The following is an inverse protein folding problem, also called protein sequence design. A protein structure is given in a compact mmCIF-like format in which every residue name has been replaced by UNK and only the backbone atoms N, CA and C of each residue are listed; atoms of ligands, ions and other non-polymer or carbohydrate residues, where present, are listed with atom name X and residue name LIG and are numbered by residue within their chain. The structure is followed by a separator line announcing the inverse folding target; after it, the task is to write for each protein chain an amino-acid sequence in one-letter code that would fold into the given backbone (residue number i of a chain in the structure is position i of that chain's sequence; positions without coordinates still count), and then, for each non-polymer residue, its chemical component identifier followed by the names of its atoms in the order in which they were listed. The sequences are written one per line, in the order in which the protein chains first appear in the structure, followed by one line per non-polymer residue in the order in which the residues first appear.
data_IF_907338871420
#
_entry.id   IF_907338871420
#
_cell.length_a   1.000
_cell.length_b   1.000
_cell.length_c   1.000
_cell.angle_alpha   90.00
_cell.angle_beta   90.00
_cell.angle_gamma   90.00
#
_symmetry.space_group_name_H-M   'P 1'
#
loop_
_entity.id
_entity.type
_entity.pdbx_description
1 polymer ?
#
# COMPACT_ATOMS: atom_id res chain seq x y z
N UNK A 1 5.69 28.27 8.81
CA UNK A 1 6.57 27.27 7.78
C UNK A 1 6.07 26.14 8.08
N UNK A 2 5.28 25.38 6.94
CA UNK A 2 4.65 23.81 6.14
C UNK A 2 4.94 23.30 7.46
N UNK A 3 4.19 22.35 7.73
CA UNK A 3 4.75 20.90 8.26
C UNK A 3 5.63 20.91 9.83
N UNK A 4 5.16 22.18 10.62
CA UNK A 4 5.57 21.75 11.84
C UNK A 4 4.22 21.99 12.78
N UNK A 5 4.77 20.64 13.76
CA UNK A 5 3.27 20.18 14.62
C UNK A 5 2.74 21.45 15.17
N UNK A 6 1.39 21.45 15.04
CA UNK A 6 0.87 22.73 15.94
C UNK A 6 0.28 22.62 17.62
N UNK A 7 1.37 23.08 18.25
CA UNK A 7 1.58 22.59 19.67
C UNK A 7 0.51 23.64 20.33
N UNK A 8 -0.70 24.11 19.70
CA UNK A 8 -1.96 24.68 20.21
C UNK A 8 -3.48 23.40 20.75
N UNK A 9 -2.85 21.97 20.01
CA UNK A 9 -3.86 20.81 20.14
C UNK A 9 -3.59 20.10 21.45
N UNK A 10 -3.45 21.07 22.88
CA UNK A 10 -3.25 20.27 23.57
C UNK A 10 -4.55 20.07 24.70
N UNK A 11 -4.71 19.59 25.16
CA UNK A 11 -5.87 18.88 26.49
C UNK A 11 -5.79 20.57 27.21
N UNK A 12 -6.76 21.29 26.98
CA UNK A 12 -6.78 22.86 28.36
C UNK A 12 -8.39 22.75 28.71
N UNK A 13 -8.50 23.22 29.83
CA UNK A 13 -9.54 23.76 30.09
C UNK A 13 -10.28 24.57 29.22
N UNK A 14 -11.50 24.87 29.38
CA UNK A 14 -12.35 25.60 28.54
C UNK A 14 -11.97 26.80 29.59
N UNK A 15 -11.61 27.61 28.26
CA UNK A 15 -11.38 29.33 28.53
C UNK A 15 -12.48 30.16 27.60
N UNK A 16 -13.25 31.00 28.66
CA UNK A 16 -13.79 31.70 28.16
C UNK A 16 -13.53 32.84 27.13
N UNK A 17 -13.34 32.58 26.25
CA UNK A 17 -12.58 33.86 25.02
C UNK A 17 -13.12 35.21 25.04
N UNK A 18 -14.70 35.06 25.05
CA UNK A 18 -15.57 36.04 24.60
C UNK A 18 -16.85 36.06 25.25
N UNK A 19 -17.52 37.47 26.21
CA UNK A 19 -18.66 36.90 26.22
C UNK A 19 -19.71 38.20 25.56
N UNK A 20 -20.24 37.75 24.60
CA UNK A 20 -21.87 39.00 24.25
C UNK A 20 -22.88 38.78 24.70
N UNK A 21 -22.75 39.53 25.84
CA UNK A 21 -24.57 40.40 26.59
C UNK A 21 -25.04 40.25 25.08
N UNK A 22 -26.75 39.81 25.28
CA UNK A 22 -27.85 40.10 24.16
C UNK A 22 -27.83 41.36 24.32
N UNK A 23 -27.91 42.03 23.11
CA UNK A 23 -28.81 43.88 23.03
C UNK A 23 -29.96 43.50 23.07
N UNK A 24 -30.62 44.52 23.63
CA UNK A 24 -32.08 44.26 24.37
C UNK A 24 -33.13 44.99 23.50
N UNK A 25 -31.84 45.57 22.52
CA UNK A 25 -32.81 46.70 21.33
C UNK A 25 -32.72 46.07 20.32
N UNK A 26 -32.19 44.70 20.25
CA UNK A 26 -32.48 43.77 19.08
C UNK A 26 -33.75 42.79 19.44
N UNK A 27 -33.93 42.47 20.73
CA UNK A 27 -35.36 41.86 20.92
C UNK A 27 -36.22 42.72 21.13
N UNK A 28 -36.18 43.59 21.24
CA UNK A 28 -37.70 44.63 21.37
C UNK A 28 -37.95 45.20 19.93
N UNK A 29 -37.19 44.88 18.44
CA UNK A 29 -37.00 45.66 17.09
C UNK A 29 -37.19 44.55 16.31
N UNK A 30 -36.01 43.32 16.52
CA UNK A 30 -36.45 42.33 15.07
C UNK A 30 -36.49 40.79 15.95
N UNK A 31 -36.96 40.77 16.99
CA UNK A 31 -37.34 39.38 17.39
C UNK A 31 -38.73 39.26 17.01
N UNK A 32 -38.91 38.31 16.40
CA UNK A 32 -40.39 37.67 16.08
C UNK A 32 -40.42 36.65 16.42
N UNK A 33 -41.92 35.93 17.44
CA UNK A 33 -42.17 34.90 17.65
C UNK A 33 -42.65 33.60 16.29
N UNK A 34 -41.57 33.03 15.86
CA UNK A 34 -42.09 32.11 14.79
C UNK A 34 -43.26 31.23 15.20
N UNK A 35 -44.29 31.30 14.90
CA UNK A 35 -45.59 30.59 14.87
C UNK A 35 -45.37 29.37 14.13
N UNK A 36 -45.90 28.05 14.28
CA UNK A 36 -45.38 27.00 13.98
C UNK A 36 -45.16 26.79 12.24
N UNK A 37 -43.93 26.64 11.92
CA UNK A 37 -43.75 26.29 10.89
C UNK A 37 -43.29 24.66 10.94
N UNK A 38 -43.28 23.69 9.80
CA UNK A 38 -43.07 22.32 9.83
C UNK A 38 -41.60 22.55 9.54
N UNK A 39 -40.51 21.85 10.23
CA UNK A 39 -39.33 21.95 9.76
C UNK A 39 -39.13 21.06 9.37
N UNK A 40 -39.14 20.07 8.39
CA UNK A 40 -37.93 19.16 7.91
C UNK A 40 -36.82 19.68 8.18
N UNK A 41 -36.12 18.61 9.07
CA UNK A 41 -34.73 18.56 9.03
C UNK A 41 -34.56 17.28 8.32
N UNK A 42 -34.10 17.28 7.36
CA UNK A 42 -33.03 16.25 6.57
C UNK A 42 -31.90 15.97 7.87
N UNK A 43 -32.35 15.04 8.56
CA UNK A 43 -31.02 14.56 9.26
C UNK A 43 -30.24 13.04 9.35
N UNK A 44 -30.12 12.42 7.59
CA UNK A 44 -29.93 11.61 7.27
C UNK A 44 -28.45 12.00 6.99
N UNK A 45 -27.22 11.02 7.48
CA UNK A 45 -26.13 11.25 6.67
C UNK A 45 -26.02 10.72 5.00
N UNK A 46 -25.61 11.79 4.09
CA UNK A 46 -25.54 11.94 2.89
C UNK A 46 -24.54 10.62 2.94
N UNK A 47 -24.81 9.72 2.65
CA UNK A 47 -23.63 8.36 1.88
C UNK A 47 -23.61 8.41 0.75
N UNK A 48 -22.39 8.09 0.40
CA UNK A 48 -21.49 8.47 -1.04
C UNK A 48 -21.44 6.43 -1.15
N UNK A 49 -21.65 5.89 -2.39
CA UNK A 49 -20.67 5.21 -2.54
C UNK A 49 -20.45 5.00 -4.42
N UNK A 50 -19.66 4.67 -3.76
CA UNK A 50 -18.60 4.68 -5.43
C UNK A 50 -18.12 3.27 -5.89
N UNK A 51 -18.43 2.93 -6.98
CA UNK A 51 -18.39 1.30 -7.82
C UNK A 51 -17.09 1.55 -8.41
N UNK A 52 -16.01 0.96 -8.33
CA UNK A 52 -14.30 0.74 -9.47
C UNK A 52 -14.08 -0.60 -10.04
N UNK A 53 -14.52 -0.78 -11.24
CA UNK A 53 -13.88 -2.00 -11.69
C UNK A 53 -12.67 -1.85 -12.38
N UNK A 54 -11.77 -3.20 -11.76
CA UNK A 54 -10.63 -3.39 -11.90
C UNK A 54 -10.66 -4.44 -12.43
N UNK A 55 -9.48 -4.02 -13.87
CA UNK A 55 -9.49 -5.34 -14.73
C UNK A 55 -8.35 -6.28 -14.71
N UNK A 56 -9.10 -7.31 -14.71
CA UNK A 56 -8.03 -8.87 -14.28
C UNK A 56 -6.92 -8.99 -15.26
N UNK A 57 -5.46 -8.93 -14.84
CA UNK A 57 -4.30 -9.54 -15.42
C UNK A 57 -3.88 -10.36 -15.10
N UNK A 58 -3.01 -11.38 -15.78
CA UNK A 58 -2.53 -12.66 -15.81
C UNK A 58 -0.91 -12.40 -16.19
N UNK A 59 -0.25 -12.07 -14.27
CA UNK A 59 0.83 -12.40 -14.24
C UNK A 59 1.92 -13.36 -14.27
N UNK A 60 2.92 -13.83 -15.28
CA UNK A 60 3.69 -14.68 -14.95
C UNK A 60 4.76 -14.59 -14.37
N UNK A 61 5.13 -15.34 -13.28
CA UNK A 61 6.89 -14.78 -12.56
C UNK A 61 7.52 -15.76 -13.81
N UNK A 62 8.45 -15.61 -14.30
CA UNK A 62 9.63 -16.17 -14.80
C UNK A 62 11.11 -16.09 -14.40
N UNK A 63 11.44 -16.82 -13.82
CA UNK A 63 13.00 -17.23 -13.24
C UNK A 63 14.06 -18.03 -14.02
N UNK A 64 15.11 -17.27 -13.99
CA UNK A 64 16.29 -17.77 -15.46
C UNK A 64 16.88 -19.35 -13.99
N UNK A 65 16.64 -20.26 -14.60
CA UNK A 65 17.66 -21.26 -13.45
C UNK A 65 18.94 -21.84 -14.37
N UNK A 66 20.12 -21.02 -14.05
CA UNK A 66 21.47 -21.64 -14.49
C UNK A 66 21.79 -22.71 -14.03
N UNK A 67 21.52 -23.96 -14.66
CA UNK A 67 22.57 -25.35 -14.41
C UNK A 67 23.16 -25.50 -15.17
N UNK A 68 24.70 -25.16 -14.32
CA UNK A 68 25.71 -25.70 -14.94
C UNK A 68 25.47 -27.23 -15.33
N UNK A 69 25.53 -27.51 -16.35
CA UNK A 69 25.42 -29.04 -16.35
C UNK A 69 25.59 -29.37 -17.66
N UNK A 70 26.64 -30.47 -18.30
CA UNK A 70 26.90 -31.10 -19.24
C UNK A 70 27.35 -32.91 -18.93
N UNK A 71 26.92 -33.22 -17.31
CA UNK A 71 27.14 -34.64 -17.14
C UNK A 71 26.52 -35.52 -17.86
N UNK A 72 27.18 -36.47 -18.22
CA UNK A 72 26.36 -37.82 -19.20
C UNK A 72 25.00 -38.06 -18.04
N UNK A 73 23.97 -38.77 -18.31
CA UNK A 73 22.90 -39.48 -17.41
C UNK A 73 23.08 -40.56 -16.38
N UNK A 74 24.31 -40.91 -16.50
CA UNK A 74 24.95 -42.18 -15.65
C UNK A 74 25.84 -41.40 -14.74
N UNK A 75 26.29 -39.85 -14.46
CA UNK A 75 27.25 -39.54 -14.02
C UNK A 75 26.82 -38.56 -13.05
N UNK A 76 26.49 -38.70 -11.90
CA UNK A 76 26.10 -37.78 -10.66
C UNK A 76 27.25 -37.13 -10.32
N UNK A 77 26.89 -35.11 -10.58
CA UNK A 77 27.52 -34.01 -10.21
C UNK A 77 28.04 -34.20 -8.77
N UNK A 78 27.27 -34.39 -7.77
CA UNK A 78 27.69 -34.71 -6.31
C UNK A 78 28.94 -35.25 -5.78
N UNK A 79 28.62 -36.52 -6.82
CA UNK A 79 30.09 -37.23 -6.34
C UNK A 79 31.60 -36.96 -6.94
N UNK A 80 32.08 -36.38 -6.15
CA UNK A 80 33.82 -35.97 -6.97
C UNK A 80 34.26 -36.88 -7.11
N UNK A 81 34.52 -38.40 -7.33
CA UNK A 81 35.23 -39.38 -8.04
C UNK A 81 34.68 -39.55 -9.26
N UNK A 82 33.56 -39.80 -9.27
CA UNK A 82 33.08 -39.73 -11.24
C UNK A 82 33.14 -38.54 -11.73
N UNK A 83 32.86 -37.26 -10.90
CA UNK A 83 33.12 -36.33 -12.37
C UNK A 83 34.61 -36.29 -12.32
N UNK A 84 35.73 -36.48 -11.32
CA UNK A 84 37.17 -36.56 -11.77
C UNK A 84 37.29 -37.57 -12.90
N UNK A 85 36.75 -38.51 -12.79
CA UNK A 85 37.14 -40.21 -13.46
C UNK A 85 36.86 -39.32 -14.69
N UNK A 86 35.51 -39.09 -15.23
CA UNK A 86 34.90 -38.58 -16.51
C UNK A 86 35.76 -37.74 -17.23
N UNK A 87 35.74 -36.20 -16.58
CA UNK A 87 37.18 -35.25 -16.81
C UNK A 87 38.42 -35.71 -17.26
N UNK A 88 39.00 -36.92 -16.38
CA UNK A 88 40.17 -37.81 -16.75
C UNK A 88 40.14 -39.07 -18.23
N UNK A 89 38.97 -39.23 -18.66
CA UNK A 89 38.85 -40.15 -19.20
C UNK A 89 38.52 -39.16 -20.81
N UNK A 90 37.44 -37.80 -21.02
CA UNK A 90 37.66 -36.67 -21.64
C UNK A 90 39.10 -36.26 -22.02
N UNK A 91 39.39 -35.90 -21.34
CA UNK A 91 41.13 -35.23 -21.91
C UNK A 91 42.13 -36.56 -22.12
N UNK A 92 42.02 -37.42 -22.20
CA UNK A 92 42.94 -38.66 -23.03
C UNK A 92 41.80 -39.16 -24.23
N UNK A 93 41.09 -38.52 -24.04
CA UNK A 93 39.94 -38.66 -25.77
C UNK A 93 40.67 -37.95 -27.02
N UNK A 94 40.74 -38.95 -28.11
CA UNK A 94 41.76 -38.37 -29.24
C UNK A 94 40.96 -37.49 -30.12
N UNK A 95 39.80 -37.45 -30.64
CA UNK A 95 38.74 -36.27 -30.82
C UNK A 95 39.14 -35.27 -29.85
N UNK A 96 39.23 -35.19 -28.74
CA UNK A 96 39.10 -34.13 -27.78
C UNK A 96 40.81 -33.47 -27.86
N UNK A 97 41.59 -34.13 -28.18
CA UNK A 97 42.87 -34.30 -28.49
C UNK A 97 43.63 -33.14 -29.62
N UNK A 98 41.97 -33.42 -30.96
CA UNK A 98 42.38 -33.22 -31.70
C UNK A 98 41.77 -31.48 -32.34
N UNK A 99 40.99 -31.09 -31.47
CA UNK A 99 40.45 -30.27 -31.43
C UNK A 99 41.37 -28.91 -30.80
#
# INVERSE_FOLDING_TARGET
EFGRPTTQFIDRPAELLDEFAPDPSIKDTQYELRNPTHLDVQAIPEMSEHDVNTESFSYASVGMLHAEGGWPKDIDWAEKDQTARFRKKVEKDEEYIRE
#
